data_IF_919751979231
#
_entry.id   IF_919751979231
#
_cell.length_a   1.000
_cell.length_b   1.000
_cell.length_c   1.000
_cell.angle_alpha   90.00
_cell.angle_beta   90.00
_cell.angle_gamma   90.00
#
_symmetry.space_group_name_H-M   'P 1'
#
loop_
_entity.id
_entity.type
_entity.pdbx_description
1 polymer ?
#
# COMPACT_ATOMS: atom_id res chain seq x y z
N UNK A 1 4.78 -20.13 -25.61
CA UNK A 1 6.50 -19.55 -24.98
C UNK A 1 5.90 -17.42 -24.53
N UNK A 2 5.91 -17.38 -23.20
CA UNK A 2 4.92 -16.16 -22.18
C UNK A 2 5.29 -14.84 -23.22
N UNK A 3 4.39 -14.01 -23.30
CA UNK A 3 4.32 -12.86 -24.21
C UNK A 3 3.38 -12.00 -23.41
N UNK A 4 4.30 -11.80 -22.24
CA UNK A 4 4.22 -11.04 -20.92
C UNK A 4 4.77 -9.54 -21.87
N UNK A 5 3.86 -8.70 -22.36
CA UNK A 5 3.77 -7.16 -22.84
C UNK A 5 4.64 -6.77 -21.50
N UNK A 6 5.67 -6.16 -21.87
CA UNK A 6 5.85 -4.76 -21.19
C UNK A 6 5.07 -4.01 -20.64
N UNK A 7 4.10 -3.57 -21.01
CA UNK A 7 3.44 -2.53 -20.76
C UNK A 7 1.92 -2.97 -19.89
N UNK A 8 1.62 -4.20 -19.29
CA UNK A 8 0.62 -4.19 -18.68
C UNK A 8 1.12 -4.63 -17.14
N UNK A 9 2.43 -3.28 -16.72
CA UNK A 9 2.54 -3.28 -15.04
C UNK A 9 3.45 -2.20 -15.17
N UNK A 10 2.89 -1.65 -14.22
CA UNK A 10 3.57 -0.33 -14.22
C UNK A 10 3.75 -0.45 -12.72
N UNK A 11 5.33 0.03 -11.95
CA UNK A 11 5.46 0.14 -10.63
C UNK A 11 6.16 1.75 -10.75
N UNK A 12 6.01 1.79 -9.07
CA UNK A 12 5.51 3.41 -8.36
C UNK A 12 6.10 3.22 -7.06
N UNK A 13 7.28 4.17 -7.00
CA UNK A 13 8.21 3.17 -5.75
C UNK A 13 8.28 5.02 -4.86
N UNK A 14 8.61 5.24 -4.27
CA UNK A 14 8.19 6.65 -3.30
C UNK A 14 8.70 6.68 -1.66
N UNK A 15 9.06 7.79 -1.43
CA UNK A 15 9.83 7.83 0.12
C UNK A 15 8.36 8.64 0.59
N UNK A 16 8.12 8.44 1.99
CA UNK A 16 7.12 9.65 2.01
C UNK A 16 7.05 9.29 4.21
N UNK A 17 7.88 10.60 4.68
CA UNK A 17 8.04 11.00 5.98
C UNK A 17 9.18 9.83 6.52
N UNK A 18 10.35 9.26 5.40
CA UNK A 18 11.28 8.50 5.82
C UNK A 18 10.98 6.92 5.82
N UNK A 19 9.88 6.60 5.52
CA UNK A 19 9.17 5.61 5.01
C UNK A 19 8.94 4.95 3.45
N UNK A 20 10.08 4.58 3.18
CA UNK A 20 9.72 3.91 1.71
C UNK A 20 8.33 2.74 1.38
N UNK A 21 7.89 3.40 0.31
CA UNK A 21 6.55 2.47 -0.21
C UNK A 21 6.85 2.53 -1.79
N UNK A 22 6.33 1.16 -1.89
CA UNK A 22 6.19 0.19 -3.69
C UNK A 22 4.99 0.29 -3.66
N UNK A 23 4.63 0.38 -5.37
CA UNK A 23 2.59 0.44 -5.40
C UNK A 23 3.17 -0.51 -6.80
N UNK A 24 2.67 -1.49 -7.24
CA UNK A 24 2.40 -2.43 -8.06
C UNK A 24 1.12 -2.36 -8.63
N UNK A 25 0.83 -1.75 -9.91
CA UNK A 25 -0.15 -1.94 -11.09
C UNK A 25 -0.07 -2.91 -11.57
N UNK A 26 -1.07 -4.43 -11.88
CA UNK A 26 -0.64 -4.87 -13.42
C UNK A 26 -2.28 -5.06 -14.07
N UNK A 27 -2.28 -4.75 -15.44
CA UNK A 27 -3.10 -4.87 -16.35
C UNK A 27 -3.11 -6.04 -16.53
N UNK A 28 -4.40 -6.71 -15.98
CA UNK A 28 -4.76 -8.40 -16.03
C UNK A 28 -5.12 -8.48 -17.86
N UNK A 29 -6.45 -7.55 -18.14
CA UNK A 29 -7.03 -7.61 -19.67
C UNK A 29 -6.88 -6.41 -20.22
N UNK A 30 -7.32 -6.44 -21.46
CA UNK A 30 -7.29 -5.43 -22.30
C UNK A 30 -7.70 -3.60 -21.57
N UNK A 31 -9.19 -4.06 -20.52
CA UNK A 31 -10.00 -2.69 -19.88
C UNK A 31 -9.70 -3.16 -17.96
N UNK A 32 -8.90 -4.31 -17.69
CA UNK A 32 -8.62 -4.60 -16.26
C UNK A 32 -7.24 -4.38 -15.83
N UNK A 33 -7.12 -3.27 -15.53
CA UNK A 33 -6.20 -2.99 -14.29
C UNK A 33 -6.41 -2.92 -13.05
N UNK A 34 -5.73 -3.53 -12.00
CA UNK A 34 -5.81 -3.66 -10.79
C UNK A 34 -4.71 -3.35 -9.87
N UNK A 35 -4.62 -3.01 -8.48
CA UNK A 35 -3.60 -2.44 -7.82
C UNK A 35 -3.05 -4.05 -7.70
N UNK A 36 -1.92 -5.02 -7.70
CA UNK A 36 -1.70 -5.90 -7.55
C UNK A 36 -0.52 -6.15 -6.09
N UNK A 37 0.12 -5.15 -6.36
CA UNK A 37 0.99 -5.52 -4.39
C UNK A 37 1.02 -3.74 -4.21
N UNK A 38 0.88 -3.53 -2.91
CA UNK A 38 0.92 -2.26 -2.06
C UNK A 38 2.55 -2.83 -1.46
N UNK A 39 3.50 -2.35 -0.84
CA UNK A 39 4.20 -2.01 -0.16
C UNK A 39 4.66 -0.87 0.49
N UNK A 40 4.44 -0.58 1.99
CA UNK A 40 5.29 0.37 3.17
C UNK A 40 5.62 -0.03 4.20
N UNK A 41 7.00 0.39 3.89
CA UNK A 41 8.10 0.26 4.79
C UNK A 41 8.93 -1.30 4.83
N UNK A 42 8.75 -1.78 3.81
CA UNK A 42 8.63 -2.99 3.23
C UNK A 42 7.78 -4.49 4.12
N UNK A 43 6.56 -3.74 4.52
CA UNK A 43 5.50 -4.70 4.62
C UNK A 43 4.28 -4.74 3.51
N UNK A 44 3.93 -5.88 3.19
CA UNK A 44 2.43 -5.81 2.32
C UNK A 44 1.73 -5.01 3.13
N UNK A 45 0.68 -3.66 2.69
CA UNK A 45 -0.99 -3.49 2.74
C UNK A 45 -1.39 -4.54 2.71
N UNK A 46 -2.58 -4.95 3.29
CA UNK A 46 -3.82 -5.56 2.82
C UNK A 46 -4.28 -4.62 1.92
N UNK A 47 -4.87 -5.11 0.48
CA UNK A 47 -5.54 -4.23 -0.28
C UNK A 47 -7.08 -5.21 0.02
N UNK A 48 -7.95 -4.68 0.58
CA UNK A 48 -9.18 -5.68 0.75
C UNK A 48 -9.95 -5.06 -0.23
N UNK A 49 -10.10 -6.44 -1.46
CA UNK A 49 -11.44 -6.01 -2.42
C UNK A 49 -10.27 -5.63 -3.78
N UNK A 50 -9.95 -6.44 -4.63
CA UNK A 50 -9.21 -5.98 -5.73
C UNK A 50 -10.21 -5.51 -6.89
N UNK A 51 -9.21 -4.13 -6.28
CA UNK A 51 -9.82 -2.89 -6.72
C UNK A 51 -9.61 -2.79 -8.39
N UNK A 52 -10.68 -2.68 -9.21
CA UNK A 52 -10.65 -2.72 -10.96
C UNK A 52 -10.25 -1.03 -11.26
N UNK A 53 -9.37 -0.92 -11.93
CA UNK A 53 -9.32 0.73 -12.19
C UNK A 53 -8.90 0.34 -14.34
N UNK A 54 -9.51 2.01 -14.58
CA UNK A 54 -9.40 2.06 -15.67
C UNK A 54 -8.54 2.36 -16.50
N UNK A 55 -7.60 2.44 -15.84
CA UNK A 55 -5.78 2.61 -16.26
C UNK A 55 -4.79 2.20 -15.05
N UNK A 56 -3.71 1.75 -15.63
CA UNK A 56 -2.25 1.64 -14.59
C UNK A 56 -2.13 2.67 -13.88
N UNK A 57 -2.08 3.96 -14.29
CA UNK A 57 -2.08 5.41 -13.81
C UNK A 57 -2.78 5.50 -12.77
N UNK A 58 -4.16 5.38 -13.00
CA UNK A 58 -4.89 5.17 -11.68
C UNK A 58 -4.96 4.29 -10.63
N UNK A 59 -4.76 3.43 -11.51
CA UNK A 59 -4.62 2.18 -9.79
C UNK A 59 -3.04 2.79 -9.12
N UNK A 60 -2.46 3.26 -9.59
CA UNK A 60 -0.83 3.23 -8.77
C UNK A 60 -1.28 4.82 -8.02
N UNK A 61 -2.05 5.83 -8.86
CA UNK A 61 -2.27 7.26 -7.95
C UNK A 61 -3.00 6.61 -6.85
N UNK A 62 -4.40 5.90 -7.02
CA UNK A 62 -4.76 5.08 -5.69
C UNK A 62 -4.49 4.35 -4.72
N UNK A 63 -2.84 3.83 -5.11
CA UNK A 63 -2.39 2.98 -4.61
C UNK A 63 -1.20 3.56 -3.56
N UNK A 64 -0.98 5.32 -3.86
CA UNK A 64 0.16 5.88 -3.15
C UNK A 64 -0.75 6.69 -2.54
N UNK A 65 -2.22 6.96 -2.77
CA UNK A 65 -3.02 7.16 -1.68
C UNK A 65 -2.98 6.75 -0.65
N UNK A 66 -3.44 5.07 -1.17
CA UNK A 66 -3.49 3.95 0.51
C UNK A 66 -2.04 4.01 0.86
N UNK A 67 -1.01 4.50 0.68
CA UNK A 67 0.88 4.03 1.61
C UNK A 67 0.63 5.45 1.97
N UNK A 68 0.15 6.50 1.54
CA UNK A 68 -0.31 7.85 2.66
C UNK A 68 -0.84 7.51 3.59
N UNK A 69 -2.15 7.02 3.17
CA UNK A 69 -3.15 6.96 4.62
C UNK A 69 -2.68 6.00 5.88
N UNK A 70 -1.70 4.46 5.13
CA UNK A 70 -1.34 3.63 6.01
C UNK A 70 -0.26 4.70 6.70
N UNK A 71 1.26 4.98 5.98
CA UNK A 71 2.01 5.91 6.84
C UNK A 71 1.63 7.18 7.90
N UNK A 72 0.70 7.51 7.20
CA UNK A 72 0.02 8.15 8.34
C UNK A 72 -0.70 7.64 9.71
N UNK A 73 -1.47 6.59 9.51
CA UNK A 73 -1.88 5.40 10.68
C UNK A 73 -0.87 5.00 10.93
N UNK A 74 0.28 4.57 10.55
CA UNK A 74 1.54 3.73 11.10
C UNK A 74 2.02 5.14 12.29
N UNK A 75 2.31 6.23 11.70
CA UNK A 75 2.79 7.48 12.62
C UNK A 75 1.50 7.50 13.88
N UNK A 76 0.71 7.80 13.58
CA UNK A 76 -0.83 7.91 14.26
C UNK A 76 -0.48 6.51 15.53
N UNK A 77 0.05 5.30 15.30
CA UNK A 77 0.37 4.30 15.70
C UNK A 77 1.43 4.65 16.86
N UNK A 78 2.66 4.52 16.10
CA UNK A 78 3.46 4.93 16.67
C UNK A 78 3.72 6.39 17.88
N UNK A 79 2.83 7.53 17.22
CA UNK A 79 2.63 8.55 18.76
C UNK A 79 1.66 8.09 19.82
N UNK A 80 1.13 7.62 19.33
CA UNK A 80 0.26 6.66 20.76
C UNK A 80 0.83 5.25 21.23
N UNK A 81 2.12 5.86 22.14
CA UNK A 81 2.74 4.88 23.10
C UNK A 81 1.25 4.57 24.12
N UNK A 82 0.90 3.57 23.73
CA UNK A 82 -0.16 2.83 24.94
C UNK A 82 0.10 3.78 26.32
N UNK A 83 -0.98 4.68 26.48
CA UNK A 83 -0.64 4.90 27.78
C UNK A 83 -1.03 3.43 28.96
N UNK A 84 -0.37 3.00 29.21
CA UNK A 84 -0.20 1.95 30.58
C UNK A 84 0.67 2.45 31.42
N UNK A 85 0.20 2.73 32.48
CA UNK A 85 0.88 2.25 34.19
C UNK A 85 -0.34 1.44 34.36
N UNK A 86 0.46 -0.03 34.02
CA UNK A 86 1.19 -0.54 35.20
C UNK A 86 -0.09 -1.37 36.05
N UNK A 87 -0.11 -2.48 36.25
CA UNK A 87 -0.93 -3.35 37.02
C UNK A 87 -0.36 -2.89 38.58
N UNK A 88 -0.92 -2.24 39.62
CA UNK A 88 -1.15 -2.27 41.10
C UNK A 88 -1.72 -3.08 41.60
N UNK A 89 -1.95 -4.15 41.88
CA UNK A 89 -1.75 -5.21 42.85
C UNK A 89 -2.63 -4.47 43.72
N UNK A 90 -3.51 -5.97 44.23
CA UNK A 90 -4.39 -6.01 44.99
C UNK A 90 -4.23 -5.57 46.44
N UNK A 91 -4.79 -4.62 47.29
CA UNK A 91 -5.23 -5.64 48.65
C UNK A 91 -6.90 -5.19 48.73
#
# INVERSE_FOLDING_TARGET
MSNTSPGDLLTMEGTLHGIAYAVVARQLERQRVVLDTLQVGGQPVPLTGSPTFGSLQAAVDIGSKLAEQYIGQLLRKQTHPRSTPSSHAQD
#
